data_IF_954819471986
#
_entry.id   IF_954819471986
#
_cell.length_a   1.000
_cell.length_b   1.000
_cell.length_c   1.000
_cell.angle_alpha   90.00
_cell.angle_beta   90.00
_cell.angle_gamma   90.00
#
_symmetry.space_group_name_H-M   'P 1'
#
loop_
_entity.id
_entity.type
_entity.pdbx_description
1 polymer ?
#
# COMPACT_ATOMS: atom_id res chain seq x y z
N UNK A 1 24.72 11.54 -15.51
CA UNK A 1 23.21 11.66 -15.08
C UNK A 1 22.70 11.98 -14.35
N UNK A 2 23.75 12.00 -13.01
CA UNK A 2 23.54 12.68 -11.19
C UNK A 2 23.80 14.05 -11.86
N UNK A 3 24.54 14.58 -12.40
CA UNK A 3 24.69 15.96 -12.21
C UNK A 3 23.04 16.74 -12.90
N UNK A 4 22.36 16.28 -13.70
CA UNK A 4 20.98 16.76 -14.02
C UNK A 4 20.12 16.74 -12.81
N UNK A 5 20.19 15.45 -12.24
CA UNK A 5 19.34 14.90 -11.18
C UNK A 5 19.61 15.56 -10.19
N UNK A 6 20.69 15.97 -9.40
CA UNK A 6 21.29 17.10 -8.36
C UNK A 6 20.66 18.02 -8.74
N UNK A 7 20.76 18.38 -9.75
CA UNK A 7 20.24 20.73 -10.03
C UNK A 7 18.76 20.72 -9.58
N UNK A 8 17.99 19.50 -10.88
CA UNK A 8 16.19 19.26 -10.16
C UNK A 8 15.62 18.92 -8.51
N UNK A 9 16.59 18.31 -8.22
CA UNK A 9 15.97 18.07 -6.56
C UNK A 9 16.48 19.20 -5.71
N UNK A 10 17.66 19.66 -5.85
CA UNK A 10 18.39 21.41 -5.89
C UNK A 10 16.95 22.66 -6.07
N UNK A 11 16.64 22.59 -7.39
CA UNK A 11 15.80 23.36 -7.42
C UNK A 11 14.15 23.21 -7.10
N UNK A 12 13.49 21.50 -7.04
CA UNK A 12 12.78 21.40 -6.42
C UNK A 12 12.68 21.72 -4.94
N UNK A 13 13.24 21.40 -4.17
CA UNK A 13 13.66 21.91 -2.60
C UNK A 13 14.18 23.29 -2.02
N UNK A 14 14.81 23.99 -3.39
CA UNK A 14 15.58 25.58 -2.71
C UNK A 14 16.52 25.16 -2.23
N UNK A 15 17.40 24.00 -2.23
CA UNK A 15 18.74 24.07 -1.41
C UNK A 15 19.59 22.89 -1.93
N UNK A 16 20.89 23.32 -2.38
CA UNK A 16 21.65 22.95 -3.19
C UNK A 16 21.98 21.66 -2.91
N UNK A 17 21.90 20.66 -3.87
CA UNK A 17 22.27 19.08 -3.73
C UNK A 17 24.01 19.05 -3.86
N UNK A 18 24.74 18.37 -2.69
CA UNK A 18 26.23 18.20 -2.53
C UNK A 18 26.58 17.10 -3.11
N UNK A 19 25.77 16.05 -2.94
CA UNK A 19 26.11 14.44 -3.71
C UNK A 19 24.53 13.82 -4.42
N UNK A 20 24.48 12.90 -5.12
CA UNK A 20 23.49 12.14 -5.63
C UNK A 20 24.25 10.69 -5.89
N UNK A 21 23.49 9.76 -5.41
CA UNK A 21 23.82 8.63 -5.88
C UNK A 21 22.79 7.56 -6.24
N UNK A 22 22.82 6.53 -7.09
CA UNK A 22 21.92 5.95 -7.44
C UNK A 22 21.69 4.77 -6.18
N UNK A 23 20.20 4.56 -5.99
CA UNK A 23 20.09 3.79 -4.63
C UNK A 23 19.47 2.12 -5.82
N UNK A 24 19.29 2.12 -7.12
CA UNK A 24 18.53 1.13 -7.90
C UNK A 24 17.47 1.54 -8.78
N UNK A 25 16.65 1.14 -9.33
CA UNK A 25 15.14 1.37 -9.72
C UNK A 25 14.34 0.04 -9.60
N UNK A 26 13.22 0.75 -9.75
CA UNK A 26 12.02 -0.25 -9.61
C UNK A 26 10.83 0.50 -10.62
N UNK A 27 9.79 -0.24 -10.96
CA UNK A 27 8.79 0.06 -11.33
C UNK A 27 9.08 0.83 -12.24
N UNK A 28 10.02 1.35 -13.05
CA UNK A 28 10.30 2.53 -14.35
C UNK A 28 10.61 3.84 -13.03
N UNK A 29 11.04 3.27 -12.30
CA UNK A 29 11.42 4.85 -11.86
C UNK A 29 13.10 4.38 -10.77
N UNK A 30 14.02 5.60 -10.98
CA UNK A 30 15.17 5.61 -10.48
C UNK A 30 15.12 6.13 -9.11
N UNK A 31 15.96 5.23 -8.31
CA UNK A 31 15.94 5.25 -6.88
C UNK A 31 17.31 6.40 -6.56
N UNK A 32 17.10 7.69 -6.14
CA UNK A 32 18.38 8.16 -6.20
C UNK A 32 18.43 8.41 -4.56
N UNK A 33 19.61 8.11 -3.46
CA UNK A 33 19.72 9.23 -2.54
C UNK A 33 20.32 10.13 -2.61
N UNK A 34 20.00 11.66 -1.78
CA UNK A 34 20.86 12.80 -2.11
C UNK A 34 21.06 13.68 -0.36
N UNK A 35 22.51 14.14 -1.01
CA UNK A 35 23.01 14.86 0.37
C UNK A 35 22.68 16.38 -0.10
N UNK A 36 21.90 16.53 1.32
CA UNK A 36 21.80 18.52 0.79
C UNK A 36 22.85 19.41 1.72
N UNK A 37 22.81 20.38 1.08
CA UNK A 37 23.97 21.56 1.75
C UNK A 37 23.50 21.73 3.08
N UNK A 38 22.42 22.03 3.27
CA UNK A 38 21.97 22.32 5.03
C UNK A 38 21.85 20.89 5.70
N UNK A 39 22.42 19.73 5.71
CA UNK A 39 22.86 18.14 6.37
C UNK A 39 21.91 17.21 6.13
N UNK A 40 20.69 17.82 5.95
CA UNK A 40 19.45 16.91 5.17
C UNK A 40 20.15 15.30 4.35
N UNK A 41 19.07 14.62 4.49
CA UNK A 41 19.57 13.31 3.57
C UNK A 41 17.94 12.99 3.24
N UNK A 42 18.15 12.85 1.36
CA UNK A 42 16.66 12.70 0.97
C UNK A 42 16.78 11.58 -0.08
N UNK A 43 15.36 10.95 0.02
CA UNK A 43 15.33 9.96 -0.81
C UNK A 43 14.64 10.10 -1.90
N UNK A 44 14.77 10.29 -3.00
CA UNK A 44 14.06 10.01 -4.34
C UNK A 44 13.61 9.59 -5.24
N UNK A 45 12.24 9.44 -5.84
CA UNK A 45 12.24 8.70 -6.71
C UNK A 45 12.07 9.72 -8.21
N UNK A 46 12.68 9.40 -9.33
CA UNK A 46 12.82 9.89 -10.23
C UNK A 46 12.35 9.36 -11.81
N UNK A 47 11.59 10.09 -12.72
CA UNK A 47 11.09 9.36 -14.01
C UNK A 47 11.21 10.62 -14.90
N UNK A 48 12.60 10.51 -15.22
CA UNK A 48 12.78 11.35 -16.24
C UNK A 48 12.27 11.68 -17.39
N UNK A 49 11.05 12.69 -17.65
CA UNK A 49 10.33 12.51 -19.05
C UNK A 49 9.19 12.02 -18.69
N UNK A 50 8.64 12.03 -17.16
CA UNK A 50 7.40 11.11 -16.68
C UNK A 50 6.03 11.96 -17.57
N UNK A 51 5.25 11.04 -18.11
CA UNK A 51 3.84 11.31 -18.58
C UNK A 51 3.24 11.79 -17.74
N UNK A 52 2.07 12.15 -17.77
CA UNK A 52 0.61 12.94 -16.98
C UNK A 52 0.72 11.66 -15.57
N UNK A 53 0.61 10.29 -16.15
CA UNK A 53 0.21 9.08 -15.23
C UNK A 53 1.56 9.40 -14.08
N UNK A 54 2.69 9.51 -14.32
CA UNK A 54 3.76 9.64 -13.33
C UNK A 54 3.54 10.89 -12.39
N UNK A 55 3.23 11.70 -13.10
CA UNK A 55 2.69 12.97 -12.30
C UNK A 55 2.16 12.87 -11.24
N UNK A 56 0.81 11.87 -11.48
CA UNK A 56 -0.42 11.53 -10.88
C UNK A 56 -0.16 10.83 -9.99
N UNK A 57 0.51 9.73 -10.19
CA UNK A 57 1.19 8.35 -9.01
C UNK A 57 2.27 9.04 -7.87
N UNK A 58 3.18 10.14 -8.27
CA UNK A 58 3.97 10.65 -7.26
C UNK A 58 3.26 11.73 -6.27
N UNK A 59 2.00 12.17 -6.77
CA UNK A 59 1.34 13.60 -6.21
C UNK A 59 -0.03 12.44 -5.22
N UNK A 60 -0.53 11.16 -5.35
CA UNK A 60 -1.13 10.51 -4.75
C UNK A 60 0.04 9.93 -4.01
N UNK A 61 0.66 9.43 -4.33
CA UNK A 61 2.09 8.96 -2.91
C UNK A 61 2.19 9.87 -2.05
N UNK A 62 2.50 11.14 -2.34
CA UNK A 62 2.98 12.68 -1.56
C UNK A 62 1.41 12.65 -0.74
N UNK A 63 0.31 12.95 -1.17
CA UNK A 63 -0.86 13.02 -0.48
C UNK A 63 -1.18 11.92 0.23
N UNK A 64 -0.88 10.89 0.15
CA UNK A 64 -0.75 9.25 1.19
C UNK A 64 -0.25 9.67 2.30
N UNK A 65 1.37 9.71 1.91
CA UNK A 65 1.95 9.99 3.25
C UNK A 65 1.79 10.93 3.79
N UNK A 66 1.58 12.11 3.87
CA UNK A 66 1.01 13.25 3.99
C UNK A 66 -0.28 13.09 4.88
N UNK A 67 -1.15 12.60 4.30
CA UNK A 67 -2.54 12.16 4.87
C UNK A 67 -2.32 10.75 6.10
N UNK A 68 -1.83 9.91 5.86
CA UNK A 68 -1.16 8.79 7.03
C UNK A 68 -0.49 9.86 8.34
N UNK A 69 0.35 10.70 7.81
CA UNK A 69 0.94 11.05 8.92
C UNK A 69 0.25 11.73 10.06
N UNK A 70 -0.64 12.84 9.66
CA UNK A 70 -1.89 13.24 10.32
C UNK A 70 -2.51 12.31 11.30
N UNK A 71 -2.16 11.16 11.47
CA UNK A 71 -2.75 10.54 12.19
C UNK A 71 -1.70 10.41 13.35
N UNK A 72 -0.39 10.47 13.76
CA UNK A 72 0.43 10.71 14.46
C UNK A 72 0.87 9.85 15.06
N UNK A 73 0.61 8.15 14.69
CA UNK A 73 0.35 7.10 15.10
C UNK A 73 1.56 5.91 14.68
N UNK A 74 1.82 5.91 13.69
CA UNK A 74 3.49 5.04 13.30
C UNK A 74 4.17 6.20 11.91
N UNK A 75 5.40 6.49 12.39
CA UNK A 75 6.25 7.44 12.07
C UNK A 75 6.12 6.48 10.15
N UNK A 76 5.85 8.04 9.41
CA UNK A 76 6.33 8.10 7.91
C UNK A 76 7.22 8.93 7.85
N UNK A 77 8.25 8.66 6.39
CA UNK A 77 9.05 9.77 6.01
C UNK A 77 8.62 10.81 5.50
N UNK A 78 9.09 12.28 5.94
CA UNK A 78 8.19 13.60 5.38
C UNK A 78 8.50 13.79 3.68
N UNK A 79 7.92 13.98 3.46
CA UNK A 79 7.11 14.40 1.59
C UNK A 79 7.87 15.89 1.92
N UNK A 80 9.24 15.75 1.31
CA UNK A 80 10.14 16.87 1.02
C UNK A 80 9.72 18.04 -0.39
N UNK A 81 9.25 17.22 -1.37
CA UNK A 81 8.65 17.89 -2.44
C UNK A 81 8.31 16.75 -3.27
N UNK A 82 7.53 17.51 -4.31
CA UNK A 82 6.47 16.90 -5.35
C UNK A 82 6.51 17.44 -6.74
N UNK A 83 7.29 17.05 -7.84
CA UNK A 83 6.71 17.31 -9.09
C UNK A 83 6.31 16.44 -10.20
N UNK A 84 6.18 16.84 -11.39
CA UNK A 84 5.46 15.54 -12.30
C UNK A 84 6.77 14.60 -12.74
N UNK A 85 7.97 14.77 -12.16
CA UNK A 85 8.55 13.87 -12.66
C UNK A 85 9.90 13.01 -11.17
N UNK A 86 9.48 14.13 -10.23
CA UNK A 86 10.03 13.99 -8.97
C UNK A 86 9.63 13.78 -7.54
N UNK A 87 9.54 12.54 -7.40
CA UNK A 87 9.15 12.87 -5.51
C UNK A 87 10.13 12.25 -4.30
N UNK A 88 10.57 13.50 -3.19
CA UNK A 88 11.77 13.53 -2.85
C UNK A 88 11.06 13.13 -1.13
N UNK A 89 11.74 12.58 -0.53
CA UNK A 89 10.89 12.17 0.99
C UNK A 89 12.53 12.02 1.87
N UNK A 90 12.05 11.72 2.70
CA UNK A 90 13.53 12.24 3.77
C UNK A 90 13.59 10.36 3.84
N UNK A 91 15.37 10.71 3.77
CA UNK A 91 15.91 9.07 3.62
C UNK A 91 15.77 8.36 5.04
N UNK A 92 15.55 7.92 5.53
CA UNK A 92 15.28 6.87 6.54
C UNK A 92 16.93 5.88 6.77
N UNK A 93 17.58 6.23 7.87
CA UNK A 93 18.65 4.85 7.76
C UNK A 93 18.11 3.35 8.03
N UNK A 94 18.96 2.36 7.17
CA UNK A 94 19.05 0.70 7.83
C UNK A 94 18.93 0.91 9.20
N UNK A 95 17.77 -0.07 9.56
CA UNK A 95 18.01 -0.64 10.69
C UNK A 95 17.22 -2.08 10.57
N UNK A 96 16.97 -3.20 11.58
CA UNK A 96 16.67 -4.22 11.81
C UNK A 96 15.03 -4.34 12.37
N UNK A 97 14.05 -5.55 12.11
CA UNK A 97 13.09 -5.49 13.17
C UNK A 97 13.65 -6.19 14.33
N UNK A 98 12.94 -5.40 15.23
CA UNK A 98 13.13 -6.12 16.74
C UNK A 98 11.69 -6.96 17.02
N UNK A 99 11.32 -7.64 18.33
CA UNK A 99 10.13 -8.34 18.48
C UNK A 99 9.46 -6.60 19.33
N UNK A 100 10.33 -6.31 19.78
CA UNK A 100 9.28 -4.48 20.56
C UNK A 100 8.97 -3.71 19.42
N UNK A 101 9.91 -3.70 18.71
CA UNK A 101 9.53 -2.90 17.66
C UNK A 101 8.24 -3.21 16.72
N UNK A 102 8.41 -4.09 16.38
CA UNK A 102 7.05 -5.34 15.65
C UNK A 102 5.50 -4.82 16.88
N UNK A 103 5.92 -5.17 17.69
CA UNK A 103 4.39 -5.06 18.63
C UNK A 103 3.97 -3.88 18.47
N UNK A 104 5.26 -2.38 18.64
CA UNK A 104 4.73 -1.10 18.92
C UNK A 104 4.46 -0.86 17.89
N UNK A 105 4.95 -1.07 16.03
CA UNK A 105 4.55 -1.00 15.55
C UNK A 105 3.12 -1.58 14.73
N UNK A 106 2.19 -2.72 15.59
CA UNK A 106 1.52 -3.04 15.45
C UNK A 106 0.11 -2.10 15.97
N UNK A 107 0.46 -1.78 17.19
CA UNK A 107 -0.12 -0.67 18.22
C UNK A 107 -0.68 0.40 17.39
N UNK A 108 0.51 1.12 17.13
CA UNK A 108 0.83 2.36 16.21
C UNK A 108 0.00 2.51 14.72
N UNK A 109 -0.19 0.38 14.43
CA UNK A 109 -0.90 0.87 13.23
C UNK A 109 -2.59 0.53 13.57
N UNK A 110 -2.81 -0.30 14.40
CA UNK A 110 -4.56 0.04 15.33
C UNK A 110 -4.49 1.66 15.27
N UNK A 111 -3.97 2.19 16.12
CA UNK A 111 -4.00 3.85 16.64
C UNK A 111 -4.25 4.31 14.78
N UNK A 112 -3.68 4.40 13.74
CA UNK A 112 -3.81 4.72 12.80
C UNK A 112 -4.83 4.61 11.75
N UNK A 113 -5.26 3.20 11.87
CA UNK A 113 -6.53 2.61 11.59
C UNK A 113 -7.88 3.41 12.21
N UNK A 114 -8.00 3.78 13.82
CA UNK A 114 -8.66 3.95 14.37
C UNK A 114 -9.16 5.77 14.09
N UNK A 115 -7.40 6.69 13.45
CA UNK A 115 -7.76 7.75 13.10
C UNK A 115 -8.97 8.06 11.99
N UNK A 116 -9.46 6.69 10.82
CA UNK A 116 -10.48 7.34 10.42
C UNK A 116 -9.97 7.56 9.29
N UNK A 117 -10.98 7.83 8.57
CA UNK A 117 -11.40 8.56 7.43
C UNK A 117 -12.69 8.59 6.83
N UNK A 118 -12.84 9.42 6.03
CA UNK A 118 -14.32 10.45 5.91
C UNK A 118 -15.51 9.37 4.76
N UNK A 119 -14.99 8.47 3.96
CA UNK A 119 -15.66 8.06 3.45
C UNK A 119 -14.37 6.27 2.93
N UNK A 120 -15.52 5.44 2.46
CA UNK A 120 -14.22 3.89 1.36
C UNK A 120 -13.67 5.45 0.35
N UNK A 121 -12.28 5.01 -0.88
CA UNK A 121 -11.88 5.85 -1.32
C UNK A 121 -10.96 6.73 -0.61
N UNK A 122 -10.58 7.75 -1.37
CA UNK A 122 -9.93 8.99 -1.25
C UNK A 122 -9.98 9.86 -2.10
N UNK A 123 -9.99 11.65 -1.88
CA UNK A 123 -10.03 12.30 -2.62
C UNK A 123 -8.92 12.38 -4.09
N UNK A 124 -8.40 11.70 -3.79
CA UNK A 124 -7.04 11.52 -4.90
C UNK A 124 -6.86 10.03 -5.43
N UNK A 125 -6.45 10.52 -6.75
CA UNK A 125 -6.66 9.03 -7.40
C UNK A 125 -5.43 7.54 -7.07
N UNK A 126 -5.70 6.54 -7.26
CA UNK A 126 -4.74 5.64 -6.59
C UNK A 126 -3.98 5.24 -6.92
N UNK A 127 -2.64 4.75 -6.81
CA UNK A 127 -1.90 4.05 -8.13
C UNK A 127 -1.20 2.57 -7.00
N UNK A 128 -0.97 1.41 -7.36
CA UNK A 128 -0.76 0.28 -7.33
C UNK A 128 0.52 -0.07 -8.08
N UNK A 129 2.09 0.17 -8.38
CA UNK A 129 3.19 0.18 -9.54
C UNK A 129 2.59 1.21 -10.19
N UNK A 130 2.06 0.58 -11.92
CA UNK A 130 1.48 1.18 -12.61
C UNK A 130 0.06 1.29 -13.15
N UNK A 131 -0.42 0.65 -12.36
CA UNK A 131 -2.10 0.43 -12.23
C UNK A 131 -2.95 1.08 -10.93
N UNK A 132 -3.81 1.71 -12.29
CA UNK A 132 -4.37 3.12 -11.58
C UNK A 132 -5.45 2.15 -10.19
N UNK A 133 -6.02 2.89 -8.80
CA UNK A 133 -6.95 2.81 -8.75
C UNK A 133 -7.86 3.83 -8.37
N UNK A 134 -9.10 3.17 -8.40
CA UNK A 134 -9.99 3.97 -8.66
C UNK A 134 -10.64 4.56 -6.91
N UNK A 135 -10.41 5.35 -6.36
CA UNK A 135 -10.46 5.85 -5.09
C UNK A 135 -12.42 6.66 -5.07
N UNK A 136 -13.24 6.42 -5.78
CA UNK A 136 -14.35 7.21 -5.86
C UNK A 136 -14.95 6.94 -4.65
N UNK A 137 -15.55 8.22 -4.05
CA UNK A 137 -15.96 7.82 -2.74
C UNK A 137 -17.02 6.80 -2.08
N UNK A 138 -17.34 6.07 -1.60
CA UNK A 138 -18.30 4.88 -1.10
C UNK A 138 -18.38 4.71 0.17
N UNK A 139 -19.71 4.98 0.58
CA UNK A 139 -20.42 4.37 2.06
C UNK A 139 -20.26 2.97 2.64
N UNK A 140 -20.70 2.12 1.68
CA UNK A 140 -20.36 -0.23 2.42
C UNK A 140 -19.29 -0.07 1.77
N UNK A 141 -18.49 -1.17 3.06
CA UNK A 141 -17.18 -1.83 2.45
C UNK A 141 -17.19 -3.35 1.20
N UNK A 142 -18.45 -3.83 1.49
CA UNK A 142 -18.27 -4.49 0.56
C UNK A 142 -18.36 -4.18 -0.65
N UNK A 143 -19.73 -3.74 -1.03
CA UNK A 143 -19.64 -3.20 -2.43
C UNK A 143 -18.61 -1.97 -3.07
N UNK A 144 -18.23 -1.40 -2.32
CA UNK A 144 -17.04 -0.34 -2.62
C UNK A 144 -16.19 -1.61 -3.13
N UNK A 145 -15.29 -2.33 -1.91
CA UNK A 145 -14.35 -3.64 -2.55
C UNK A 145 -14.96 -4.15 -3.59
N UNK A 146 -15.99 -4.49 -3.63
CA UNK A 146 -16.25 -5.49 -5.22
C UNK A 146 -16.12 -4.69 -6.31
N UNK A 147 -16.36 -3.36 -6.33
CA UNK A 147 -16.93 -2.54 -7.73
C UNK A 147 -15.34 -1.86 -7.42
N UNK A 148 -14.53 -1.71 -6.53
CA UNK A 148 -13.34 -0.71 -7.03
C UNK A 148 -12.02 -1.28 -6.66
N UNK A 149 -12.03 -2.73 -6.30
CA UNK A 149 -10.94 -3.48 -6.11
C UNK A 149 -11.14 -5.05 -6.48
N UNK A 150 -11.87 -5.22 -6.87
CA UNK A 150 -12.01 -6.88 -6.97
C UNK A 150 -12.41 -7.06 -8.51
N UNK A 151 -13.57 -6.50 -9.09
CA UNK A 151 -13.72 -6.29 -10.38
C UNK A 151 -12.95 -5.81 -11.51
N UNK A 152 -12.42 -4.73 -11.44
CA UNK A 152 -11.53 -3.99 -12.41
C UNK A 152 -10.41 -5.12 -12.41
N UNK A 153 -9.81 -5.49 -11.74
CA UNK A 153 -8.82 -6.52 -11.49
C UNK A 153 -8.93 -7.64 -11.72
N UNK A 154 -9.89 -8.19 -11.71
CA UNK A 154 -10.32 -9.64 -12.44
C UNK A 154 -10.63 -9.58 -13.42
N UNK A 155 -11.04 -8.41 -14.12
CA UNK A 155 -11.65 -8.66 -15.47
C UNK A 155 -10.24 -8.44 -16.25
N UNK A 156 -9.33 -7.49 -16.03
CA UNK A 156 -7.90 -7.26 -15.93
C UNK A 156 -6.89 -8.56 -16.51
N UNK A 157 -7.22 -9.42 -15.33
CA UNK A 157 -6.08 -10.62 -15.33
C UNK A 157 -7.08 -11.49 -16.43
N UNK A 158 -8.16 -11.39 -16.31
CA UNK A 158 -8.70 -12.68 -17.22
C UNK A 158 -8.20 -12.08 -18.65
N UNK A 159 -8.70 -10.79 -19.09
CA UNK A 159 -8.62 -9.96 -20.47
C UNK A 159 -7.00 -10.30 -20.79
N UNK A 160 -6.24 -10.26 -19.74
CA UNK A 160 -4.92 -10.31 -20.39
C UNK A 160 -3.99 -12.15 -20.17
N UNK A 161 -5.14 -12.67 -19.53
CA UNK A 161 -4.91 -14.57 -19.83
C UNK A 161 -4.53 -14.90 -19.01
N UNK A 162 -4.11 -14.06 -17.60
CA UNK A 162 -3.45 -14.33 -16.42
C UNK A 162 -4.19 -15.27 -15.79
N UNK A 163 -5.93 -15.20 -16.01
CA UNK A 163 -7.09 -16.25 -15.36
C UNK A 163 -7.78 -16.35 -16.52
N UNK A 164 -8.11 -17.84 -16.35
CA UNK A 164 -9.03 -18.58 -17.28
C UNK A 164 -10.60 -18.46 -16.87
N UNK A 165 -11.60 -18.93 -17.84
CA UNK A 165 -13.12 -18.56 -17.59
C UNK A 165 -13.44 -19.43 -16.18
N UNK A 166 -12.86 -19.76 -15.17
CA UNK A 166 -13.49 -20.59 -14.72
C UNK A 166 -12.66 -20.04 -13.04
N UNK A 167 -12.03 -19.36 -13.31
CA UNK A 167 -11.13 -18.50 -12.41
C UNK A 167 -11.94 -17.10 -12.16
N UNK A 168 -12.68 -16.70 -13.49
CA UNK A 168 -13.03 -15.54 -13.30
C UNK A 168 -14.34 -15.80 -12.73
N UNK A 169 -15.55 -16.99 -12.93
CA UNK A 169 -16.52 -17.48 -12.51
C UNK A 169 -16.65 -17.84 -11.28
N UNK A 170 -15.18 -18.15 -10.86
CA UNK A 170 -15.02 -18.85 -9.21
C UNK A 170 -15.05 -17.14 -8.65
N UNK A 171 -14.46 -16.04 -9.07
CA UNK A 171 -14.16 -14.58 -8.16
C UNK A 171 -15.49 -14.13 -8.37
N UNK A 172 -15.98 -14.57 -9.72
CA UNK A 172 -17.70 -13.49 -9.54
C UNK A 172 -18.40 -13.88 -8.43
N UNK A 173 -18.62 -15.04 -8.39
CA UNK A 173 -19.20 -15.83 -7.31
C UNK A 173 -18.87 -15.53 -5.80
N UNK A 174 -17.64 -15.33 -5.99
CA UNK A 174 -17.42 -14.62 -4.03
C UNK A 174 -17.93 -13.06 -4.33
N UNK A 175 -17.84 -12.12 -5.33
CA UNK A 175 -18.27 -11.30 -5.78
C UNK A 175 -19.82 -10.89 -5.54
N UNK A 176 -20.29 -11.68 -5.79
CA UNK A 176 -21.46 -11.75 -5.95
C UNK A 176 -22.41 -12.12 -4.19
N UNK A 177 -21.33 -12.83 -3.21
CA UNK A 177 -22.07 -13.08 -2.30
C UNK A 177 -20.83 -12.00 -0.87
N UNK A 178 -20.48 -11.17 -1.13
CA UNK A 178 -19.37 -10.14 -0.81
C UNK A 178 -20.66 -9.72 0.35
N UNK A 179 -21.78 -9.54 0.31
CA UNK A 179 -22.25 -8.95 1.60
C UNK A 179 -22.44 -10.18 2.52
N UNK A 180 -21.98 -11.45 2.44
CA UNK A 180 -22.02 -12.24 2.86
C UNK A 180 -21.14 -12.79 3.93
N UNK A 181 -19.84 -11.92 3.11
CA UNK A 181 -18.28 -12.42 3.53
C UNK A 181 -17.72 -11.45 3.90
N UNK A 182 -18.53 -10.15 3.91
CA UNK A 182 -17.28 -9.01 4.29
C UNK A 182 -17.63 -8.63 6.15
N UNK A 183 -18.51 -9.49 6.90
CA UNK A 183 -18.47 -9.78 8.16
C UNK A 183 -19.33 -8.14 8.67
N UNK A 184 -19.02 -8.01 10.02
CA UNK A 184 -19.97 -6.96 10.46
C UNK A 184 -19.67 -5.66 9.71
N UNK A 185 -20.42 -4.87 9.57
CA UNK A 185 -19.97 -3.85 8.87
C UNK A 185 -19.00 -2.69 9.97
N UNK A 186 -18.01 -2.30 9.31
CA UNK A 186 -16.86 -1.09 10.22
C UNK A 186 -17.08 0.21 9.49
N UNK A 187 -16.54 1.25 9.90
CA UNK A 187 -16.11 2.77 9.49
C UNK A 187 -15.08 2.33 8.85
N UNK A 188 -15.06 3.47 7.96
CA UNK A 188 -13.83 3.71 7.02
C UNK A 188 -12.26 3.83 8.04
N UNK A 189 -11.97 3.08 7.73
CA UNK A 189 -9.97 3.23 8.47
C UNK A 189 -9.64 3.89 8.26
N UNK A 190 -8.41 4.80 8.27
CA UNK A 190 -7.23 5.17 7.53
C UNK A 190 -6.49 4.38 7.55
N UNK A 191 -6.15 3.44 5.99
CA UNK A 191 -5.27 2.25 5.88
C UNK A 191 -3.80 2.57 4.84
N UNK A 192 -3.24 2.00 4.75
CA UNK A 192 -1.76 1.93 4.14
C UNK A 192 -1.80 1.34 2.11
N UNK A 193 -3.05 0.74 2.31
CA UNK A 193 -3.51 0.00 1.29
C UNK A 193 -2.68 -0.37 0.07
N UNK A 194 -1.44 -0.59 0.70
CA UNK A 194 -0.44 -1.97 -0.20
C UNK A 194 0.63 -1.90 1.12
N UNK A 195 0.27 -2.61 2.28
CA UNK A 195 1.02 -2.53 3.27
C UNK A 195 1.35 -4.60 3.71
N UNK A 196 2.53 -4.33 2.61
CA UNK A 196 3.78 -5.69 2.70
C UNK A 196 4.52 -5.32 3.02
N UNK A 197 5.85 -6.13 3.36
CA UNK A 197 6.66 -6.34 4.44
C UNK A 197 8.06 -5.18 3.86
N UNK A 198 7.62 -5.05 2.40
CA UNK A 198 8.92 -3.92 1.68
C UNK A 198 8.36 -2.71 1.85
N UNK A 199 7.34 -2.49 2.40
CA UNK A 199 6.72 -0.80 2.75
C UNK A 199 7.13 -0.55 4.30
N UNK A 200 7.65 -1.75 5.04
CA UNK A 200 7.49 -1.32 6.12
C UNK A 200 9.30 -1.70 6.47
N UNK A 201 9.89 -0.40 6.20
CA UNK A 201 11.43 -0.06 6.63
C UNK A 201 11.79 0.24 8.24
N UNK A 202 12.62 -0.22 8.88
CA UNK A 202 12.90 -0.40 10.23
C UNK A 202 13.94 0.44 10.18
N UNK A 203 13.88 1.17 11.08
CA UNK A 203 14.89 2.53 11.32
C UNK A 203 14.62 2.92 12.83
N UNK A 204 15.79 3.39 13.31
CA UNK A 204 15.88 3.76 14.50
C UNK A 204 15.18 3.19 15.95
N UNK A 205 14.64 2.03 15.70
CA UNK A 205 14.53 0.77 16.65
C UNK A 205 12.60 0.73 16.28
N UNK A 206 12.00 1.32 15.30
CA UNK A 206 10.74 1.45 14.84
C UNK A 206 10.22 1.69 13.36
N UNK A 207 9.07 0.66 13.10
CA UNK A 207 8.76 0.47 11.55
C UNK A 207 7.99 1.58 11.46
N UNK A 208 8.68 2.07 10.17
CA UNK A 208 8.34 3.18 9.31
C UNK A 208 7.48 2.67 8.14
N UNK A 209 5.85 3.09 7.73
CA UNK A 209 5.30 2.83 6.42
C UNK A 209 6.16 4.44 5.15
N UNK A 210 6.25 3.37 4.44
CA UNK A 210 6.88 3.97 2.83
C UNK A 210 6.12 3.45 1.58
N UNK A 211 5.86 4.06 0.83
CA UNK A 211 5.01 3.98 -0.87
C UNK A 211 3.38 3.19 -0.36
N UNK A 212 2.61 3.88 0.02
CA UNK A 212 1.37 4.07 0.38
C UNK A 212 0.60 4.16 -0.94
N UNK A 213 -0.57 3.06 -1.22
CA UNK A 213 -1.72 3.39 -1.63
C UNK A 213 -3.02 3.70 -0.81
N UNK A 214 -2.91 4.89 0.07
CA UNK A 214 -3.34 5.40 1.17
C UNK A 214 -4.90 5.64 0.38
N UNK A 215 -6.10 5.15 0.79
CA UNK A 215 -7.38 5.70 1.27
C UNK A 215 -8.16 4.81 2.58
N UNK A 216 -9.40 5.67 2.54
CA UNK A 216 -10.27 5.08 3.59
C UNK A 216 -10.61 3.35 3.10
N UNK A 217 -10.36 2.75 3.85
CA UNK A 217 -10.09 1.07 3.65
C UNK A 217 -10.76 0.07 4.75
N UNK A 218 -11.02 -1.21 4.76
CA UNK A 218 -11.02 -2.00 5.66
C UNK A 218 -9.96 -2.47 6.31
N UNK A 219 -9.73 -2.19 7.66
CA UNK A 219 -8.39 -1.99 8.35
C UNK A 219 -7.71 -3.88 8.27
N UNK A 220 -8.80 -4.32 8.18
CA UNK A 220 -8.27 -5.92 8.13
C UNK A 220 -7.71 -6.32 6.64
N UNK A 221 -7.55 -5.37 5.61
CA UNK A 221 -7.04 -5.15 4.35
C UNK A 221 -5.50 -5.09 4.73
N UNK A 222 -4.89 -4.65 5.64
CA UNK A 222 -3.78 -4.01 5.91
C UNK A 222 -2.57 -5.29 6.31
N UNK A 223 -3.51 -5.80 7.29
CA UNK A 223 -3.12 -6.77 8.07
C UNK A 223 -3.09 -8.33 7.21
N UNK A 224 -4.45 -7.93 6.44
CA UNK A 224 -4.13 -9.85 5.37
C UNK A 224 -2.80 -9.29 4.35
N UNK A 225 -2.29 -8.64 3.86
CA UNK A 225 -1.63 -8.11 3.55
C UNK A 225 -0.13 -8.44 3.46
N UNK A 226 -0.24 -8.50 5.16
CA UNK A 226 0.93 -8.38 6.01
C UNK A 226 1.79 -10.02 6.19
N UNK A 227 0.32 -10.73 6.42
CA UNK A 227 0.29 -11.77 6.25
C UNK A 227 0.43 -13.02 4.88
N UNK A 228 0.26 -11.83 3.80
CA UNK A 228 -0.41 -12.81 2.64
C UNK A 228 1.20 -13.07 1.73
N UNK A 229 2.66 -12.20 2.71
CA UNK A 229 3.88 -11.98 2.00
C UNK A 229 4.71 -11.98 3.05
N UNK A 230 3.99 -12.48 3.85
CA UNK A 230 4.88 -12.53 5.16
C UNK A 230 5.72 -10.96 6.03
N UNK A 231 5.46 -10.94 7.03
CA UNK A 231 6.67 -9.62 7.99
C UNK A 231 7.28 -10.07 8.67
N UNK A 232 8.93 -9.76 8.88
CA UNK A 232 9.31 -9.92 10.30
C UNK A 232 8.34 -10.05 11.30
N UNK A 233 8.77 -11.18 12.52
CA UNK A 233 7.38 -10.61 13.62
C UNK A 233 6.09 -10.59 13.82
N UNK A 234 5.64 -11.10 12.25
CA UNK A 234 4.06 -11.07 12.31
C UNK A 234 3.40 -11.44 13.29
N UNK A 235 3.47 -12.17 13.97
CA UNK A 235 2.80 -12.54 15.33
C UNK A 235 2.95 -11.28 16.19
N UNK A 236 3.86 -11.04 16.44
CA UNK A 236 4.28 -9.68 17.40
C UNK A 236 3.83 -8.30 16.93
N UNK A 237 3.26 -8.24 15.42
CA UNK A 237 2.36 -6.99 14.81
C UNK A 237 1.16 -7.37 15.28
N UNK A 238 0.96 -8.77 15.02
CA UNK A 238 -0.84 -8.80 15.26
C UNK A 238 -0.91 -8.71 16.84
N UNK A 239 -0.11 -8.81 17.91
CA UNK A 239 -0.24 -8.94 19.07
C UNK A 239 -0.50 -7.22 19.38
N UNK A 240 0.30 -6.33 19.53
CA UNK A 240 0.39 -5.40 19.30
C UNK A 240 -0.95 -4.68 18.80
N UNK A 241 -1.27 -5.11 17.76
CA UNK A 241 -2.58 -4.65 17.02
C UNK A 241 -3.85 -5.30 17.50
N UNK A 242 -4.12 -6.29 17.93
CA UNK A 242 -5.42 -6.80 18.40
C UNK A 242 -4.94 -6.04 20.27
N UNK A 243 -3.72 -5.85 20.93
CA UNK A 243 -4.43 -5.36 21.91
C UNK A 243 -4.69 -4.32 22.16
N UNK A 244 -4.01 -3.35 21.31
CA UNK A 244 -4.78 -2.04 21.29
C UNK A 244 -6.07 -1.80 20.39
N UNK A 245 -6.68 -2.70 19.29
CA UNK A 245 -7.40 -2.41 18.46
C UNK A 245 -8.07 -3.89 18.53
N UNK A 246 -9.09 -4.77 18.99
CA UNK A 246 -10.15 -6.24 18.97
C UNK A 246 -10.29 -6.03 17.56
N UNK A 247 -9.78 -7.32 16.70
CA UNK A 247 -10.92 -7.85 15.56
C UNK A 247 -12.47 -7.77 15.83
N UNK A 248 -13.04 -7.58 14.91
CA UNK A 248 -14.31 -8.41 15.05
C UNK A 248 -14.35 -9.86 14.82
N UNK A 249 -15.06 -10.52 15.44
CA UNK A 249 -15.29 -12.38 15.59
C UNK A 249 -15.34 -12.47 14.33
N UNK A 250 -14.76 -13.80 13.61
CA UNK A 250 -14.08 -14.46 12.48
C UNK A 250 -13.24 -13.57 11.10
N UNK A 251 -12.63 -12.53 11.65
CA UNK A 251 -11.62 -11.77 10.70
C UNK A 251 -10.53 -13.26 10.33
N UNK A 252 -10.03 -13.76 10.88
CA UNK A 252 -9.23 -14.82 10.22
C UNK A 252 -9.58 -15.46 9.28
N UNK A 253 -11.49 -16.00 9.08
CA UNK A 253 -12.13 -16.33 7.85
C UNK A 253 -11.93 -15.46 7.17
N UNK A 254 -11.90 -13.87 7.33
CA UNK A 254 -12.33 -13.07 6.09
C UNK A 254 -10.94 -12.67 5.41
N UNK A 255 -9.81 -13.43 6.05
CA UNK A 255 -8.50 -12.89 5.52
C UNK A 255 -8.58 -13.10 4.19
N UNK A 256 -9.16 -14.02 3.29
CA UNK A 256 -8.81 -14.67 2.16
C UNK A 256 -9.17 -13.80 1.29
N UNK A 257 -10.84 -13.22 1.96
CA UNK A 257 -11.82 -12.26 1.18
C UNK A 257 -10.86 -10.59 0.86
N UNK A 258 -9.54 -10.23 1.77
CA UNK A 258 -9.19 -9.03 1.90
C UNK A 258 -7.71 -9.39 1.34
N UNK A 259 -7.02 -10.41 0.76
CA UNK A 259 -5.84 -11.28 0.25
C UNK A 259 -6.56 -11.49 -1.35
N UNK A 260 -7.66 -11.42 -1.48
CA UNK A 260 -8.04 -11.40 -3.38
C UNK A 260 -7.36 -9.97 -3.78
N UNK A 261 -8.06 -8.85 -3.55
CA UNK A 261 -7.39 -7.47 -4.64
C UNK A 261 -6.07 -8.03 -4.64
N UNK A 262 -4.66 -7.84 -3.77
CA UNK A 262 -3.22 -7.94 -3.92
C UNK A 262 -2.88 -9.12 -4.83
N UNK A 263 -3.76 -10.10 -4.64
CA UNK A 263 -3.60 -11.35 -6.01
C UNK A 263 -4.09 -10.58 -7.49
N UNK A 264 -4.98 -10.50 -7.43
CA UNK A 264 -5.61 -10.09 -8.53
C UNK A 264 -4.67 -8.93 -9.12
N UNK A 265 -4.19 -8.51 -8.17
CA UNK A 265 -3.21 -6.96 -9.14
C UNK A 265 -2.12 -7.65 -9.39
N UNK A 266 -1.39 -8.94 -8.51
CA UNK A 266 -0.07 -9.26 -9.10
C UNK A 266 -0.64 -10.12 -9.92
N UNK A 267 -1.66 -10.65 -10.62
CA UNK A 267 -1.58 -11.34 -11.44
C UNK A 267 -1.96 -10.77 -12.82
N UNK A 268 -1.88 -9.45 -12.27
CA UNK A 268 -2.15 -8.66 -13.79
C UNK A 268 -0.71 -8.14 -13.74
N UNK A 269 0.07 -7.95 -12.66
CA UNK A 269 1.63 -7.59 -13.19
C UNK A 269 2.59 -8.54 -13.51
N UNK A 270 1.90 -9.74 -12.83
CA UNK A 270 3.31 -10.38 -12.97
C UNK A 270 2.96 -11.84 -13.92
N UNK A 271 0.97 -11.92 -14.24
CA UNK A 271 0.90 -13.32 -15.03
C UNK A 271 0.12 -14.24 -14.29
N UNK A 272 0.13 -15.42 -14.60
CA UNK A 272 -1.07 -16.65 -14.20
C UNK A 272 -0.54 -17.35 -13.47
N UNK A 273 1.24 -17.29 -12.59
CA UNK A 273 1.93 -17.60 -11.09
C UNK A 273 0.86 -17.32 -10.17
N UNK A 274 0.05 -16.12 -10.27
CA UNK A 274 -0.84 -16.01 -9.36
C UNK A 274 -1.82 -16.55 -9.15
N UNK A 275 -2.69 -17.20 -10.08
CA UNK A 275 -3.82 -17.74 -10.74
C UNK A 275 -4.42 -18.93 -9.46
N UNK A 276 -3.27 -19.61 -9.27
CA UNK A 276 -3.31 -20.96 -8.14
C UNK A 276 -3.69 -20.55 -6.55
N UNK A 277 -3.25 -19.00 -6.55
CA UNK A 277 -3.34 -18.42 -5.06
C UNK A 277 -5.03 -17.78 -5.18
N UNK A 278 -5.60 -17.31 -6.34
CA UNK A 278 -6.58 -16.73 -6.65
C UNK A 278 -7.57 -17.22 -6.36
N UNK A 279 -7.54 -18.25 -6.91
CA UNK A 279 -8.42 -19.50 -6.67
C UNK A 279 -8.22 -20.68 -5.58
N UNK A 280 -7.33 -20.34 -4.73
CA UNK A 280 -7.10 -20.95 -3.55
C UNK A 280 -7.64 -19.85 -2.49
N UNK A 281 -7.60 -18.70 -2.72
CA UNK A 281 -8.79 -17.76 -1.90
C UNK A 281 -9.87 -17.79 -2.27
N UNK A 282 -10.45 -17.94 -3.42
CA UNK A 282 -11.58 -18.00 -3.75
C UNK A 282 -12.52 -18.58 -3.00
N UNK A 283 -11.97 -20.23 -3.44
CA UNK A 283 -12.57 -21.43 -2.77
C UNK A 283 -12.34 -21.52 -1.32
N UNK A 284 -11.49 -21.32 -0.79
CA UNK A 284 -11.71 -21.24 1.05
C UNK A 284 -13.00 -20.52 1.25
N UNK A 285 -13.48 -19.14 0.51
CA UNK A 285 -14.46 -18.13 1.49
C UNK A 285 -15.60 -18.79 0.72
N UNK A 286 -15.46 -19.59 -0.30
CA UNK A 286 -16.91 -20.09 -0.70
C UNK A 286 -17.50 -21.53 -0.29
N UNK A 287 -16.40 -22.46 0.28
CA UNK A 287 -16.45 -23.53 1.19
C UNK A 287 -16.49 -23.53 2.85
N UNK A 288 -16.08 -22.03 3.06
CA UNK A 288 -16.03 -22.22 4.69
C UNK A 288 -15.31 -22.87 5.54
N UNK A 289 -14.08 -23.54 4.45
CA UNK A 289 -13.04 -24.46 5.56
C UNK A 289 -11.65 -23.81 5.14
#
# INVERSE_FOLDING_TARGET
MTAGQATRIGELLGVPVTSVRTAGAQHGYQHLTARLADGRQAFAKAAPGGDEATAEAFAAEANGLRWLAEAGAVPLPRVLGVSRDLLVIELLPDGRATQDAAEEFGAGLARMHAAGAASFGAPWPGYLASLPLDNTPGTEWGSWYAEQRLVPYLKKAHDDGALDDADLSLVETVVNRIGELAGPPEPPSRIHGDLWAGNVLWSGGRGWLIDPAAHGGHRETDLAMLALFGAPHLERIMRGYTGTAPLADGWRARVPLHQLHPLLVHACLFGGSYAAQVRAAARVLLTGS
#
